data_IF_490585560371
#
_entry.id   IF_490585560371
#
_cell.length_a   1.000
_cell.length_b   1.000
_cell.length_c   1.000
_cell.angle_alpha   90.00
_cell.angle_beta   90.00
_cell.angle_gamma   90.00
#
_symmetry.space_group_name_H-M   'P 1'
#
loop_
_entity.id
_entity.type
_entity.pdbx_description
1 polymer ?
#
# COMPACT_ATOMS: atom_id res chain seq x y z
N UNK A 1 0.74 30.42 18.35
CA UNK A 1 -0.68 29.50 19.11
C UNK A 1 -1.60 29.63 17.85
N UNK A 2 -2.22 28.39 17.54
CA UNK A 2 -3.36 28.57 16.51
C UNK A 2 -3.42 27.07 15.45
N UNK A 3 -3.08 26.00 15.34
CA UNK A 3 -2.72 25.13 14.71
C UNK A 3 -4.19 24.76 13.79
N UNK A 4 -4.56 25.18 12.66
CA UNK A 4 -5.62 24.58 12.11
C UNK A 4 -5.33 23.04 11.89
N UNK A 5 -5.86 22.17 11.87
CA UNK A 5 -5.95 20.98 11.94
C UNK A 5 -6.45 20.24 10.75
N UNK A 6 -5.81 20.32 9.08
CA UNK A 6 -6.33 19.84 8.08
C UNK A 6 -7.75 18.51 8.16
N UNK A 7 -8.53 18.53 8.01
CA UNK A 7 -9.67 17.03 7.53
C UNK A 7 -8.95 16.70 6.03
N UNK A 8 -8.23 15.85 6.23
CA UNK A 8 -8.00 15.00 4.76
C UNK A 8 -8.87 14.29 4.57
N UNK A 9 -9.96 14.39 3.75
CA UNK A 9 -10.88 13.62 3.18
C UNK A 9 -10.30 12.81 2.02
N UNK A 10 -10.07 11.71 2.37
CA UNK A 10 -9.37 10.75 1.13
C UNK A 10 -10.95 9.98 0.52
N UNK A 11 -11.06 10.44 -0.84
CA UNK A 11 -12.48 9.92 -1.71
C UNK A 11 -12.06 8.92 -1.90
N UNK A 12 -12.93 7.25 -1.03
CA UNK A 12 -12.77 6.06 -1.96
C UNK A 12 -12.51 6.39 -3.38
N UNK A 13 -12.04 5.30 -4.08
CA UNK A 13 -11.78 5.34 -5.21
C UNK A 13 -13.09 4.56 -6.05
N UNK A 14 -13.67 5.42 -6.78
CA UNK A 14 -14.61 4.49 -7.48
C UNK A 14 -13.38 3.98 -8.91
N UNK A 15 -13.53 2.65 -8.73
CA UNK A 15 -12.87 1.69 -9.41
C UNK A 15 -13.59 1.50 -11.26
N UNK A 16 -13.78 2.55 -11.72
CA UNK A 16 -14.67 2.33 -13.22
C UNK A 16 -14.04 1.59 -13.70
N UNK A 17 -14.37 0.31 -13.65
CA UNK A 17 -13.90 -0.61 -14.99
C UNK A 17 -14.46 -0.22 -16.41
N UNK A 18 -13.73 0.64 -17.18
CA UNK A 18 -14.21 0.92 -18.18
C UNK A 18 -13.48 0.47 -19.28
N UNK A 19 -14.56 -0.92 -19.68
CA UNK A 19 -14.23 -2.03 -21.02
C UNK A 19 -13.84 -1.03 -22.30
N UNK A 20 -12.72 -0.80 -23.04
CA UNK A 20 -12.97 -0.18 -24.21
C UNK A 20 -11.98 -1.33 -25.04
N UNK A 21 -12.11 -2.13 -25.74
CA UNK A 21 -11.71 -3.05 -26.90
C UNK A 21 -11.25 -2.22 -28.26
N UNK A 22 -10.72 -2.14 -28.71
CA UNK A 22 -10.08 -2.01 -29.99
C UNK A 22 -9.45 -3.07 -30.55
N UNK A 23 -9.89 -3.33 -31.75
CA UNK A 23 -9.26 -4.73 -32.37
C UNK A 23 -8.17 -4.46 -33.28
N UNK A 24 -6.94 -5.92 -33.32
CA UNK A 24 -5.90 -5.67 -34.85
C UNK A 24 -5.83 -6.97 -34.74
N UNK A 25 -6.56 -7.39 -35.74
CA UNK A 25 -6.03 -9.07 -35.87
C UNK A 25 -4.86 -9.77 -36.00
N UNK A 26 -5.09 -10.37 -35.60
CA UNK A 26 -4.42 -12.30 -35.54
C UNK A 26 -4.59 -13.06 -35.21
N UNK A 27 -5.25 -14.23 -35.88
CA UNK A 27 -6.10 -15.12 -35.64
C UNK A 27 -5.35 -16.49 -34.29
N UNK A 28 -5.24 -16.00 -33.68
CA UNK A 28 -4.96 -16.95 -32.50
C UNK A 28 -5.25 -16.49 -30.84
N UNK A 29 -6.58 -15.98 -30.94
CA UNK A 29 -7.49 -15.39 -30.42
C UNK A 29 -7.72 -16.70 -28.67
N UNK A 30 -6.52 -16.86 -27.61
CA UNK A 30 -7.19 -17.78 -26.38
C UNK A 30 -8.43 -17.43 -26.09
N UNK A 31 -9.83 -18.58 -25.43
CA UNK A 31 -11.20 -18.05 -25.47
C UNK A 31 -11.21 -17.02 -24.33
N UNK A 32 -11.75 -15.71 -24.72
CA UNK A 32 -11.98 -14.63 -23.32
C UNK A 32 -12.25 -15.24 -22.40
N UNK A 33 -11.76 -14.86 -21.69
CA UNK A 33 -12.16 -15.60 -20.17
C UNK A 33 -13.16 -14.83 -20.02
N UNK A 34 -14.45 -16.53 -19.88
CA UNK A 34 -15.83 -16.28 -19.72
C UNK A 34 -16.12 -14.85 -18.38
N UNK A 35 -16.74 -14.05 -19.15
CA UNK A 35 -16.70 -13.12 -18.27
C UNK A 35 -17.58 -13.49 -17.36
N UNK A 36 -16.93 -13.26 -15.88
CA UNK A 36 -17.41 -13.60 -14.52
C UNK A 36 -18.35 -13.29 -14.18
N UNK A 37 -19.66 -14.10 -13.61
CA UNK A 37 -20.66 -13.60 -12.93
C UNK A 37 -20.56 -13.04 -11.71
N UNK A 38 -20.11 -11.42 -11.98
CA UNK A 38 -19.80 -10.60 -10.65
C UNK A 38 -21.25 -10.07 -9.93
N UNK A 39 -22.60 -11.05 -10.11
CA UNK A 39 -23.87 -10.58 -10.12
C UNK A 39 -24.39 -10.86 -8.41
N UNK A 40 -23.38 -11.78 -7.77
CA UNK A 40 -23.41 -11.99 -6.36
C UNK A 40 -22.80 -11.02 -5.58
N UNK A 41 -20.96 -10.93 -6.26
CA UNK A 41 -20.42 -9.92 -5.47
C UNK A 41 -20.96 -8.66 -5.55
N UNK A 42 -21.74 -7.72 -6.56
CA UNK A 42 -22.51 -6.31 -7.00
C UNK A 42 -23.54 -6.57 -5.84
N UNK A 43 -24.26 -7.84 -5.90
CA UNK A 43 -25.30 -7.66 -4.72
C UNK A 43 -24.96 -7.63 -2.82
N UNK A 44 -23.76 -8.43 -2.72
CA UNK A 44 -23.43 -8.47 -1.44
C UNK A 44 -22.70 -7.03 -1.14
N UNK A 45 -21.67 -6.58 -2.23
CA UNK A 45 -21.48 -4.87 -1.79
C UNK A 45 -22.53 -4.05 -1.68
N UNK A 46 -23.71 -4.15 -2.45
CA UNK A 46 -24.76 -3.55 -2.06
C UNK A 46 -25.78 -3.57 -0.88
N UNK A 47 -25.24 -4.81 -0.81
CA UNK A 47 -25.95 -5.12 0.60
C UNK A 47 -25.55 -4.51 1.91
N UNK A 48 -24.24 -4.46 1.93
CA UNK A 48 -23.40 -4.03 2.78
C UNK A 48 -22.92 -2.41 2.80
N UNK A 49 -23.08 -1.65 1.39
CA UNK A 49 -23.51 -0.22 1.87
C UNK A 49 -24.59 0.09 2.18
N UNK A 50 -25.55 -1.05 2.37
CA UNK A 50 -26.81 -0.37 2.42
C UNK A 50 -26.73 -0.79 4.14
N UNK A 51 -26.27 -1.85 4.81
CA UNK A 51 -26.04 -1.96 6.29
C UNK A 51 -24.80 -0.51 6.69
N UNK A 52 -23.97 -0.64 6.21
CA UNK A 52 -23.17 0.55 6.12
C UNK A 52 -23.95 2.12 6.28
N UNK A 53 -24.71 2.25 5.34
CA UNK A 53 -25.33 3.92 5.71
C UNK A 53 -26.34 3.47 6.65
N UNK A 54 -26.82 2.66 6.92
CA UNK A 54 -27.81 2.34 8.28
C UNK A 54 -27.27 2.53 9.64
N UNK A 55 -25.80 1.82 9.81
CA UNK A 55 -24.85 2.14 10.84
C UNK A 55 -24.42 3.83 10.93
N UNK A 56 -24.38 4.09 9.88
CA UNK A 56 -23.88 5.69 10.03
C UNK A 56 -25.06 6.52 10.46
N UNK A 57 -26.08 6.19 9.85
CA UNK A 57 -27.48 6.88 10.35
C UNK A 57 -27.53 6.85 12.03
N UNK A 58 -27.92 5.58 12.27
CA UNK A 58 -28.06 5.36 14.08
C UNK A 58 -27.09 6.02 14.92
N UNK A 59 -25.69 5.82 14.30
CA UNK A 59 -24.37 6.43 14.89
C UNK A 59 -25.28 8.44 14.80
N UNK A 60 -25.58 8.94 13.65
CA UNK A 60 -25.94 10.25 14.05
C UNK A 60 -26.62 10.74 14.81
N UNK A 61 -27.82 9.70 14.70
CA UNK A 61 -28.88 9.38 16.03
C UNK A 61 -28.79 9.35 17.27
N UNK A 62 -27.75 8.62 17.95
CA UNK A 62 -27.45 8.65 18.69
C UNK A 62 -26.35 9.35 19.16
N UNK A 63 -25.63 10.31 18.14
CA UNK A 63 -25.08 11.48 18.71
C UNK A 63 -25.69 12.48 18.97
N UNK A 64 -27.18 12.65 18.29
CA UNK A 64 -27.77 13.70 18.06
C UNK A 64 -28.65 13.64 20.06
N UNK A 65 -28.49 12.13 20.22
CA UNK A 65 -29.25 12.22 21.51
C UNK A 65 -28.17 12.18 22.53
N UNK A 66 -27.30 12.31 22.16
CA UNK A 66 -26.06 12.42 23.66
C UNK A 66 -26.27 13.98 23.52
N UNK A 67 -26.13 14.46 22.41
CA UNK A 67 -26.19 15.79 23.00
C UNK A 67 -27.03 16.83 23.56
N UNK A 68 -28.40 16.12 22.97
CA UNK A 68 -29.77 16.33 23.50
C UNK A 68 -29.55 15.91 25.03
N UNK A 69 -29.21 15.14 25.91
CA UNK A 69 -28.92 14.51 27.08
C UNK A 69 -28.10 15.68 27.78
N UNK A 70 -27.13 15.98 27.49
CA UNK A 70 -25.70 17.10 27.62
C UNK A 70 -26.64 18.11 27.86
N UNK A 71 -27.66 18.91 27.36
CA UNK A 71 -27.98 19.83 26.90
C UNK A 71 -29.04 20.20 28.12
N UNK A 72 -29.78 18.67 28.38
CA UNK A 72 -30.65 18.75 29.76
C UNK A 72 -30.12 18.60 30.52
N UNK A 73 -29.04 18.07 30.80
CA UNK A 73 -28.12 17.81 32.19
C UNK A 73 -27.56 19.36 32.98
N UNK A 74 -27.12 20.27 31.35
CA UNK A 74 -26.52 21.20 31.75
C UNK A 74 -28.21 22.24 32.28
N UNK A 75 -29.36 21.86 31.68
CA UNK A 75 -30.20 23.13 32.43
C UNK A 75 -30.91 22.44 33.91
N UNK A 76 -30.75 20.64 33.99
CA UNK A 76 -30.64 20.51 34.93
C UNK A 76 -29.56 21.35 36.39
N UNK A 77 -28.64 21.06 35.97
CA UNK A 77 -27.50 22.15 36.85
C UNK A 77 -27.82 23.40 37.00
N UNK A 78 -28.60 24.28 35.52
CA UNK A 78 -29.03 25.88 36.03
C UNK A 78 -30.13 25.60 36.78
N UNK A 79 -30.73 24.74 36.79
CA UNK A 79 -31.69 24.61 37.88
C UNK A 79 -31.45 24.22 39.05
N UNK A 80 -31.02 23.60 39.85
CA UNK A 80 -30.60 23.40 40.75
C UNK A 80 -29.28 24.55 41.66
N UNK A 81 -29.01 25.24 40.70
CA UNK A 81 -28.36 26.33 40.92
C UNK A 81 -29.19 27.59 41.45
N UNK A 82 -30.52 27.78 40.98
CA UNK A 82 -31.23 28.86 40.47
C UNK A 82 -32.38 28.57 41.80
N UNK A 83 -32.65 27.33 42.23
CA UNK A 83 -33.72 27.07 43.37
C UNK A 83 -32.39 27.05 44.66
N UNK A 84 -31.12 26.94 44.44
CA UNK A 84 -30.43 27.57 45.61
C UNK A 84 -30.34 28.73 46.12
N UNK A 85 -30.46 29.64 45.22
CA UNK A 85 -30.70 31.12 44.99
C UNK A 85 -32.07 31.66 45.43
N UNK A 86 -33.18 30.93 45.25
CA UNK A 86 -34.15 31.42 45.46
C UNK A 86 -34.82 32.13 46.56
N UNK A 87 -35.25 33.54 46.92
CA UNK A 87 -36.21 33.72 47.69
C UNK A 87 -37.30 32.97 48.56
N UNK A 88 -38.12 33.06 49.48
CA UNK A 88 -38.84 32.79 50.28
C UNK A 88 -40.46 32.66 49.00
N UNK A 89 -40.53 33.56 48.14
CA UNK A 89 -41.55 33.52 47.43
C UNK A 89 -41.16 33.29 46.31
N UNK A 90 -39.83 32.95 45.85
CA UNK A 90 -39.85 32.13 44.72
C UNK A 90 -39.14 30.50 44.77
N UNK A 91 -39.84 29.94 46.28
CA UNK A 91 -38.94 28.78 46.37
C UNK A 91 -39.89 27.42 45.39
N UNK A 92 -41.28 27.97 45.55
CA UNK A 92 -42.52 27.24 44.71
C UNK A 92 -41.90 26.55 43.18
N UNK A 93 -41.79 28.06 42.86
CA UNK A 93 -41.85 28.05 41.29
C UNK A 93 -40.48 27.38 40.70
N UNK A 94 -39.47 27.40 41.67
CA UNK A 94 -38.04 27.22 41.42
C UNK A 94 -37.59 25.63 41.61
N UNK A 95 -38.82 25.27 42.37
CA UNK A 95 -38.54 23.55 42.79
C UNK A 95 -39.31 22.81 42.07
N UNK A 96 -40.44 23.51 41.24
CA UNK A 96 -41.45 22.84 40.23
C UNK A 96 -40.58 23.02 38.84
N UNK A 97 -39.30 24.19 38.45
CA UNK A 97 -38.43 23.81 37.44
C UNK A 97 -37.56 23.20 37.39
N UNK A 98 -36.82 22.86 39.01
CA UNK A 98 -35.89 21.81 39.60
C UNK A 98 -36.54 20.07 38.99
N UNK A 99 -37.81 19.91 39.32
CA UNK A 99 -38.43 18.82 39.16
C UNK A 99 -38.88 18.58 37.25
N UNK A 100 -38.91 20.02 36.76
CA UNK A 100 -39.19 19.45 35.24
C UNK A 100 -37.99 19.06 34.28
N UNK A 101 -37.22 19.76 34.82
CA UNK A 101 -35.81 19.53 34.79
C UNK A 101 -35.00 18.15 35.22
N UNK A 102 -35.14 17.69 35.95
CA UNK A 102 -34.89 16.34 36.30
C UNK A 102 -35.62 15.63 35.54
N UNK A 103 -37.05 15.40 35.18
CA UNK A 103 -37.78 15.14 34.58
C UNK A 103 -36.90 14.91 33.31
N UNK A 104 -36.53 16.11 32.47
CA UNK A 104 -36.05 16.64 31.46
C UNK A 104 -34.96 15.64 30.97
N UNK A 105 -34.14 15.56 31.87
CA UNK A 105 -32.75 15.19 31.91
C UNK A 105 -32.62 13.70 32.24
N UNK A 106 -33.83 12.69 32.96
CA UNK A 106 -34.26 11.30 33.06
C UNK A 106 -34.12 11.10 31.75
N UNK A 107 -35.66 11.04 30.94
CA UNK A 107 -35.92 11.04 29.43
C UNK A 107 -34.69 11.42 28.58
N UNK A 108 -34.07 12.33 28.76
CA UNK A 108 -32.97 12.68 27.33
C UNK A 108 -31.71 11.64 27.76
N UNK A 109 -31.35 11.25 29.00
CA UNK A 109 -30.18 9.73 29.32
C UNK A 109 -30.86 8.61 28.68
N UNK A 110 -32.30 8.39 28.92
CA UNK A 110 -32.75 7.01 28.44
C UNK A 110 -32.88 7.11 27.26
N UNK A 111 -33.54 7.99 26.30
CA UNK A 111 -33.23 8.41 24.62
C UNK A 111 -32.00 8.11 24.16
N UNK A 112 -31.01 9.22 24.88
CA UNK A 112 -29.24 8.64 24.87
C UNK A 112 -28.98 6.87 24.79
N UNK A 113 -29.31 6.62 25.81
CA UNK A 113 -29.07 5.01 26.06
C UNK A 113 -29.58 3.82 24.85
N UNK A 114 -30.69 4.52 24.34
CA UNK A 114 -31.95 3.58 23.51
C UNK A 114 -31.15 4.10 22.20
N UNK A 115 -30.62 5.05 21.81
CA UNK A 115 -30.39 5.53 20.60
C UNK A 115 -28.42 4.55 20.31
N UNK A 116 -28.18 5.04 21.29
CA UNK A 116 -26.38 3.88 21.77
C UNK A 116 -26.76 2.07 21.34
N UNK A 117 -27.46 2.24 22.45
CA UNK A 117 -28.45 0.32 21.96
C UNK A 117 -28.14 -0.25 20.69
N UNK A 118 -29.19 1.02 19.69
CA UNK A 118 -29.86 0.88 18.08
C UNK A 118 -28.47 1.33 17.13
N UNK A 119 -27.28 2.12 17.56
CA UNK A 119 -26.10 1.99 17.01
C UNK A 119 -25.68 0.77 17.25
N UNK A 120 -25.42 0.53 18.23
CA UNK A 120 -24.35 -0.58 18.41
C UNK A 120 -24.69 -1.89 17.56
N UNK A 121 -26.46 -2.34 17.39
CA UNK A 121 -26.76 -3.40 17.02
C UNK A 121 -26.68 -2.93 15.47
N UNK A 122 -26.88 -1.77 14.97
CA UNK A 122 -26.74 -1.60 13.86
C UNK A 122 -25.10 -1.58 12.91
N UNK A 123 -23.85 -1.48 13.73
CA UNK A 123 -22.97 -1.18 13.57
C UNK A 123 -22.12 -3.17 13.45
N UNK A 124 -23.07 -3.61 13.99
CA UNK A 124 -22.61 -4.94 14.42
C UNK A 124 -23.59 -5.92 13.02
N UNK A 125 -24.43 -5.86 12.57
CA UNK A 125 -24.99 -5.79 11.20
C UNK A 125 -23.95 -5.32 9.91
N UNK A 126 -23.56 -4.28 10.02
CA UNK A 126 -22.73 -3.41 8.97
C UNK A 126 -21.48 -4.64 8.80
N UNK A 127 -20.97 -5.24 9.90
CA UNK A 127 -19.76 -5.84 9.80
C UNK A 127 -19.72 -7.00 9.50
N UNK A 128 -20.96 -7.50 9.65
CA UNK A 128 -21.85 -9.00 9.55
C UNK A 128 -21.64 -9.09 8.01
N UNK A 129 -22.54 -8.09 7.48
CA UNK A 129 -22.44 -7.90 5.81
C UNK A 129 -21.56 -7.58 4.86
N UNK A 130 -20.68 -6.96 5.63
CA UNK A 130 -18.64 -6.89 4.95
C UNK A 130 -18.02 -8.21 5.01
N UNK A 131 -18.18 -8.95 6.12
CA UNK A 131 -17.59 -10.65 6.24
C UNK A 131 -18.60 -10.93 5.58
N UNK A 132 -19.54 -10.91 4.84
CA UNK A 132 -20.44 -12.02 4.24
C UNK A 132 -19.99 -11.28 2.49
N UNK A 133 -19.76 -10.02 2.29
CA UNK A 133 -19.23 -9.49 1.05
C UNK A 133 -17.73 -10.00 0.65
N UNK A 134 -17.08 -9.96 1.83
CA UNK A 134 -15.79 -10.50 1.60
C UNK A 134 -15.38 -12.22 1.28
N UNK A 135 -16.69 -12.95 2.05
CA UNK A 135 -16.85 -14.16 1.75
C UNK A 135 -16.98 -14.59 0.44
N UNK A 136 -18.29 -13.90 -0.55
CA UNK A 136 -18.57 -13.97 -1.55
C UNK A 136 -17.41 -14.13 -2.76
N UNK A 137 -16.38 -12.50 -1.93
CA UNK A 137 -15.66 -12.18 -2.86
C UNK A 137 -14.37 -13.30 -2.67
N UNK A 138 -14.17 -14.20 -2.00
CA UNK A 138 -13.26 -15.13 -2.00
C UNK A 138 -13.52 -16.44 -2.40
N UNK A 139 -14.95 -16.42 -2.14
CA UNK A 139 -15.80 -17.97 -3.10
C UNK A 139 -15.47 -17.58 -4.83
N UNK A 140 -15.66 -16.79 -5.12
CA UNK A 140 -15.90 -16.21 -6.71
C UNK A 140 -14.45 -15.97 -6.98
N UNK A 141 -13.21 -15.96 -5.63
CA UNK A 141 -11.99 -15.56 -5.88
C UNK A 141 -11.12 -16.97 -6.23
N UNK A 142 -12.10 -18.06 -5.92
CA UNK A 142 -11.90 -19.43 -6.09
C UNK A 142 -10.72 -20.02 -7.87
N UNK A 143 -9.39 -20.09 -7.38
CA UNK A 143 -8.39 -20.02 -8.71
C UNK A 143 -9.41 -21.40 -9.78
N UNK A 144 -10.07 -20.36 -10.77
CA UNK A 144 -10.60 -21.19 -12.16
C UNK A 144 -9.55 -21.21 -13.20
N UNK A 145 -7.96 -20.72 -12.57
CA UNK A 145 -7.13 -20.75 -13.60
C UNK A 145 -6.44 -21.80 -13.15
N UNK A 146 -5.28 -21.80 -14.54
CA UNK A 146 -4.31 -22.87 -14.21
C UNK A 146 -3.18 -22.91 -12.84
N UNK A 147 -2.93 -23.99 -11.78
CA UNK A 147 -2.31 -23.84 -10.44
C UNK A 147 -1.08 -23.53 -10.75
N UNK A 148 -0.61 -23.36 -12.02
CA UNK A 148 0.94 -22.70 -12.45
C UNK A 148 0.67 -21.66 -12.87
N UNK A 149 -0.49 -20.79 -12.80
CA UNK A 149 0.00 -19.24 -13.35
C UNK A 149 -0.74 -18.24 -12.73
N UNK A 150 -0.13 -17.13 -12.29
CA UNK A 150 -0.45 -15.78 -11.92
C UNK A 150 -0.94 -14.33 -12.02
N UNK A 151 -2.25 -13.91 -11.75
CA UNK A 151 -1.63 -13.12 -12.64
C UNK A 151 -1.98 -11.95 -11.55
N UNK A 152 -1.09 -10.74 -12.01
CA UNK A 152 -0.53 -9.65 -10.93
C UNK A 152 -1.20 -8.34 -11.95
N UNK A 153 -2.07 -7.54 -11.06
CA UNK A 153 -2.41 -6.33 -11.67
C UNK A 153 -2.04 -5.57 -11.71
N UNK A 154 -1.27 -4.46 -12.75
CA UNK A 154 -0.23 -3.48 -12.68
C UNK A 154 -1.02 -1.97 -12.76
N UNK A 155 -0.60 -1.08 -12.31
CA UNK A 155 -1.44 0.17 -11.67
C UNK A 155 -1.15 0.72 -13.45
N UNK A 156 0.01 0.70 -14.25
CA UNK A 156 0.23 1.31 -15.63
C UNK A 156 0.88 0.16 -16.52
N UNK A 157 1.27 0.68 -17.55
CA UNK A 157 2.43 -0.35 -18.02
C UNK A 157 3.19 -0.21 -18.08
N UNK A 158 4.57 -0.91 -17.90
CA UNK A 158 6.12 -0.62 -17.69
C UNK A 158 6.35 0.35 -18.98
N UNK A 159 7.30 1.31 -18.40
CA UNK A 159 7.84 2.28 -19.71
C UNK A 159 8.93 1.44 -20.29
N UNK A 160 9.53 0.94 -19.62
CA UNK A 160 10.78 0.13 -20.48
C UNK A 160 10.65 -1.46 -19.71
N UNK A 161 11.16 -2.25 -20.36
CA UNK A 161 11.55 -3.96 -19.94
C UNK A 161 13.21 -3.48 -19.38
N UNK A 162 14.14 -2.72 -19.93
CA UNK A 162 15.82 -2.14 -19.39
C UNK A 162 15.38 -1.63 -17.47
N UNK A 163 15.70 -2.68 -17.04
CA UNK A 163 16.32 -2.58 -15.68
C UNK A 163 17.20 -1.82 -15.01
N UNK A 164 17.97 -1.04 -15.76
CA UNK A 164 18.89 0.42 -15.82
C UNK A 164 18.29 1.52 -15.67
N UNK A 165 17.83 1.05 -17.05
CA UNK A 165 17.63 2.50 -17.82
C UNK A 165 16.14 3.64 -16.35
N UNK A 166 15.09 2.91 -15.82
CA UNK A 166 14.18 3.10 -15.43
C UNK A 166 14.20 2.63 -13.97
N UNK A 167 13.19 3.70 -12.76
CA UNK A 167 12.83 3.18 -11.36
C UNK A 167 11.37 3.69 -11.58
N UNK A 168 10.57 3.61 -12.05
CA UNK A 168 9.29 3.77 -12.12
C UNK A 168 8.51 1.85 -11.43
N UNK A 169 7.11 2.05 -10.80
CA UNK A 169 6.87 1.21 -10.22
C UNK A 169 6.99 -0.35 -11.15
N UNK A 170 5.91 -0.19 -11.69
CA UNK A 170 5.02 -1.19 -13.25
C UNK A 170 6.72 -1.11 -13.62
N UNK A 171 7.57 -0.87 -14.35
CA UNK A 171 8.46 -1.72 -14.46
C UNK A 171 9.01 -2.85 -13.50
N UNK A 172 9.73 -1.90 -12.88
CA UNK A 172 10.17 -2.76 -11.54
C UNK A 172 9.26 -4.76 -11.52
N UNK A 173 7.71 -4.24 -11.21
CA UNK A 173 7.28 -5.38 -10.83
C UNK A 173 7.39 -6.39 -11.97
N UNK A 174 7.79 -6.27 -12.98
CA UNK A 174 8.21 -6.88 -14.34
C UNK A 174 8.89 -7.73 -14.04
N UNK A 175 10.58 -6.39 -14.38
CA UNK A 175 11.59 -6.53 -14.40
C UNK A 175 12.44 -7.29 -12.87
N UNK A 176 11.66 -6.98 -12.03
CA UNK A 176 12.57 -7.93 -10.83
C UNK A 176 12.32 -9.51 -10.99
N UNK A 177 11.21 -9.98 -11.91
CA UNK A 177 11.05 -10.97 -11.79
C UNK A 177 11.83 -11.73 -12.79
N UNK A 178 12.59 -11.06 -13.40
CA UNK A 178 13.62 -11.45 -15.29
C UNK A 178 15.00 -11.51 -14.57
N UNK A 179 15.45 -9.98 -13.70
CA UNK A 179 16.70 -9.65 -13.37
C UNK A 179 16.77 -10.00 -11.46
N UNK A 180 17.78 -9.91 -11.59
CA UNK A 180 18.86 -10.12 -10.23
C UNK A 180 20.03 -9.07 -10.22
N UNK A 181 20.37 -8.92 -8.81
CA UNK A 181 21.54 -8.08 -8.86
C UNK A 181 22.43 -8.85 -7.98
N UNK A 182 24.02 -8.78 -7.56
CA UNK A 182 25.29 -9.23 -6.81
C UNK A 182 24.49 -9.28 -5.10
N UNK A 183 23.58 -8.91 -4.74
CA UNK A 183 22.97 -8.80 -3.36
C UNK A 183 21.59 -8.60 -3.93
N UNK A 184 20.77 -8.88 -2.42
CA UNK A 184 19.58 -8.60 -2.91
C UNK A 184 18.77 -8.34 -0.57
N UNK A 185 17.47 -8.07 -0.78
CA UNK A 185 16.96 -7.59 0.37
C UNK A 185 15.76 -9.00 0.45
N UNK A 186 16.26 -9.31 2.27
CA UNK A 186 15.25 -10.34 2.60
C UNK A 186 13.24 -9.43 3.00
N UNK A 187 12.89 -10.14 3.40
CA UNK A 187 11.49 -9.49 4.27
C UNK A 187 12.08 -8.87 5.36
N UNK A 188 12.89 -8.78 6.17
CA UNK A 188 13.43 -8.06 7.47
C UNK A 188 14.19 -7.05 6.61
N UNK A 189 14.85 -6.43 5.23
CA UNK A 189 15.67 -5.83 4.75
C UNK A 189 16.65 -5.95 4.77
N UNK A 190 17.13 -7.16 5.45
CA UNK A 190 18.98 -7.03 5.86
C UNK A 190 19.00 -7.79 3.98
N UNK A 191 20.31 -7.63 4.05
CA UNK A 191 21.13 -7.49 2.71
C UNK A 191 21.66 -9.11 2.96
N UNK A 192 21.41 -9.16 1.86
CA UNK A 192 21.19 -11.40 1.45
C UNK A 192 22.19 -11.15 -0.03
N UNK A 193 23.22 -12.68 0.25
CA UNK A 193 24.20 -12.96 -1.27
C UNK A 193 23.03 -13.52 -2.17
N UNK A 194 22.90 -12.67 -3.36
CA UNK A 194 22.24 -13.66 -4.77
C UNK A 194 23.02 -14.14 -5.94
N UNK A 195 23.64 -13.37 -6.85
CA UNK A 195 24.85 -13.41 -7.48
C UNK A 195 25.76 -13.35 -7.16
N UNK A 196 25.85 -12.81 -6.14
CA UNK A 196 27.46 -12.83 -5.43
C UNK A 196 27.21 -13.64 -4.07
N UNK A 197 28.35 -14.45 -4.16
CA UNK A 197 28.65 -15.00 -2.74
C UNK A 197 29.16 -14.77 -1.73
N UNK A 198 29.60 -13.60 -1.86
CA UNK A 198 30.19 -12.89 -0.89
C UNK A 198 30.68 -11.64 -0.88
N UNK A 199 31.40 -10.50 -0.05
CA UNK A 199 31.76 -9.16 -0.52
C UNK A 199 32.42 -8.30 1.02
N UNK A 200 33.43 -7.80 0.37
CA UNK A 200 34.27 -7.48 1.37
C UNK A 200 35.28 -6.12 0.94
N UNK A 201 35.29 -5.21 1.76
CA UNK A 201 36.22 -4.14 1.43
C UNK A 201 37.38 -3.95 1.47
N UNK A 202 38.38 -4.05 0.36
CA UNK A 202 39.30 -4.47 0.40
C UNK A 202 40.90 -3.11 0.61
N UNK A 203 39.88 -2.21 0.24
CA UNK A 203 40.63 -0.86 0.67
C UNK A 203 39.73 0.23 1.05
N UNK A 204 40.11 1.42 1.28
CA UNK A 204 39.42 2.42 1.17
C UNK A 204 38.35 3.02 0.23
N UNK A 205 38.85 2.77 -0.87
CA UNK A 205 37.69 3.04 -2.11
C UNK A 205 37.56 2.37 -3.20
N UNK A 206 37.96 0.62 -3.03
CA UNK A 206 37.53 -0.38 -3.37
C UNK A 206 36.47 -2.01 -2.25
N UNK A 207 35.14 -2.14 -3.37
CA UNK A 207 35.29 -3.27 -2.76
C UNK A 207 35.16 -4.46 -3.73
N UNK A 208 35.51 -6.07 -2.85
CA UNK A 208 35.50 -6.86 -4.04
C UNK A 208 34.07 -7.79 -3.82
N UNK A 209 34.03 -8.42 -4.79
CA UNK A 209 32.52 -9.48 -4.67
C UNK A 209 33.17 -10.45 -5.78
N UNK A 210 32.70 -11.52 -5.01
CA UNK A 210 32.78 -13.17 -5.64
C UNK A 210 31.77 -13.47 -6.15
N UNK A 211 31.51 -13.72 -7.29
CA UNK A 211 29.95 -13.80 -8.23
C UNK A 211 29.83 -15.25 -8.27
N UNK A 212 28.95 -15.91 -8.05
CA UNK A 212 28.55 -17.55 -7.78
C UNK A 212 28.62 -17.92 -9.02
N UNK A 213 29.62 -18.97 -9.07
CA UNK A 213 29.54 -19.82 -10.49
C UNK A 213 28.41 -20.95 -10.63
N UNK A 214 28.68 -21.07 -11.97
CA UNK A 214 27.20 -22.24 -12.27
C UNK A 214 25.75 -21.41 -12.44
N UNK A 215 26.10 -19.48 -12.90
CA UNK A 215 24.75 -19.10 -13.18
C UNK A 215 24.67 -19.14 -14.58
N UNK A 216 23.78 -19.19 -14.94
CA UNK A 216 23.46 -18.76 -16.74
C UNK A 216 22.29 -17.84 -16.77
N UNK A 217 22.49 -17.26 -17.90
CA UNK A 217 21.44 -16.05 -18.18
C UNK A 217 20.51 -16.55 -19.30
N UNK A 218 19.02 -16.24 -19.71
CA UNK A 218 18.04 -16.58 -20.39
C UNK A 218 18.26 -17.16 -22.12
N UNK A 219 19.36 -16.11 -22.03
CA UNK A 219 20.06 -16.63 -23.43
C UNK A 219 21.31 -17.70 -23.56
N UNK A 220 21.48 -18.64 -22.53
CA UNK A 220 22.22 -19.71 -22.07
C UNK A 220 23.93 -19.04 -22.19
N UNK A 221 24.08 -17.84 -22.09
CA UNK A 221 25.61 -17.33 -21.64
C UNK A 221 25.84 -17.41 -19.98
N UNK A 222 26.66 -17.77 -19.64
CA UNK A 222 27.09 -18.21 -18.11
C UNK A 222 27.43 -16.81 -17.51
N UNK A 223 26.97 -16.11 -16.06
CA UNK A 223 27.49 -15.74 -15.54
C UNK A 223 28.88 -15.89 -15.08
N UNK A 224 30.03 -14.50 -15.50
CA UNK A 224 31.06 -14.51 -14.90
C UNK A 224 31.33 -12.97 -14.51
N UNK A 225 32.49 -12.73 -14.04
CA UNK A 225 32.70 -11.19 -13.60
C UNK A 225 33.09 -10.07 -14.62
N UNK A 226 32.84 -10.25 -16.23
CA UNK A 226 33.11 -9.97 -16.77
C UNK A 226 31.84 -9.30 -16.91
N UNK A 227 31.01 -10.23 -17.35
CA UNK A 227 29.07 -9.92 -17.57
C UNK A 227 28.96 -8.78 -16.64
N UNK A 228 29.38 -8.77 -15.36
CA UNK A 228 29.08 -8.30 -14.16
C UNK A 228 29.54 -6.75 -14.36
N UNK A 229 31.03 -6.86 -14.76
CA UNK A 229 31.70 -5.28 -15.02
C UNK A 229 30.63 -4.76 -16.29
N UNK A 230 30.73 -5.49 -17.09
CA UNK A 230 30.23 -4.69 -18.65
C UNK A 230 29.00 -4.14 -17.87
N UNK A 231 27.69 -5.20 -17.56
CA UNK A 231 26.49 -4.72 -17.10
C UNK A 231 26.59 -2.67 -15.66
N UNK A 232 27.30 -2.95 -14.88
CA UNK A 232 27.43 -2.13 -13.89
C UNK A 232 28.14 -0.74 -14.57
N UNK A 233 29.09 -1.14 -15.43
CA UNK A 233 30.01 -0.28 -16.46
C UNK A 233 29.11 0.43 -17.36
N UNK A 234 27.98 -0.43 -17.56
CA UNK A 234 26.92 0.42 -18.54
C UNK A 234 26.25 2.08 -18.04
N UNK A 235 25.90 1.94 -16.60
CA UNK A 235 25.23 2.57 -15.95
C UNK A 235 26.25 4.20 -15.39
N UNK A 236 27.68 3.69 -15.39
CA UNK A 236 28.39 4.74 -15.49
C UNK A 236 29.34 5.30 -16.50
N UNK A 237 28.31 4.91 -17.55
CA UNK A 237 28.92 5.53 -19.06
C UNK A 237 27.92 6.56 -19.05
N UNK A 238 28.61 8.23 -19.18
CA UNK A 238 27.87 9.27 -19.20
C UNK A 238 27.24 9.38 -20.43
N UNK A 239 27.55 8.84 -21.39
CA UNK A 239 26.41 9.00 -22.57
C UNK A 239 25.36 7.87 -22.21
N UNK A 240 25.03 6.94 -21.08
CA UNK A 240 23.84 6.46 -20.85
C UNK A 240 23.21 7.28 -19.95
N UNK A 241 21.43 7.15 -20.30
CA UNK A 241 20.71 8.04 -18.95
C UNK A 241 20.10 7.08 -18.54
N UNK A 242 20.76 7.17 -16.74
CA UNK A 242 19.50 6.60 -16.30
C UNK A 242 19.02 7.11 -15.33
N UNK A 243 17.57 6.43 -14.51
CA UNK A 243 16.56 7.08 -13.63
C UNK A 243 17.54 6.98 -12.00
N UNK A 244 18.26 5.82 -12.52
CA UNK A 244 18.91 5.10 -10.88
C UNK A 244 20.48 5.69 -10.79
N UNK A 245 20.18 7.24 -11.02
CA UNK A 245 22.32 7.56 -10.93
C UNK A 245 22.22 7.45 -9.33
N UNK A 246 21.05 8.11 -8.46
CA UNK A 246 21.50 7.42 -6.94
C UNK A 246 22.38 6.30 -6.54
N UNK A 247 22.23 5.56 -7.21
CA UNK A 247 22.38 4.01 -6.95
C UNK A 247 23.90 3.72 -7.60
N UNK A 248 24.60 4.66 -8.53
CA UNK A 248 25.71 4.17 -9.08
C UNK A 248 26.21 5.63 -8.52
N UNK A 249 26.17 6.67 -7.07
CA UNK A 249 26.81 7.84 -7.07
C UNK A 249 28.02 7.38 -6.64
N UNK A 250 29.45 7.81 -6.58
CA UNK A 250 30.53 7.64 -5.67
C UNK A 250 30.75 6.49 -6.61
N UNK A 251 30.38 5.72 -7.66
CA UNK A 251 31.01 4.50 -8.25
C UNK A 251 31.77 4.78 -9.35
N UNK A 252 33.18 4.16 -9.21
CA UNK A 252 34.22 5.25 -10.30
C UNK A 252 34.15 3.78 -12.09
N UNK A 253 34.65 2.46 -11.69
CA UNK A 253 34.38 2.05 -12.62
C UNK A 253 34.70 0.67 -11.71
N UNK A 254 34.29 -0.66 -12.61
CA UNK A 254 33.69 -1.79 -12.09
C UNK A 254 35.00 -2.63 -12.72
N UNK A 255 35.56 -3.93 -12.28
CA UNK A 255 36.59 -4.44 -12.63
C UNK A 255 36.83 -5.62 -12.69
N UNK A 256 36.91 -7.03 -13.60
CA UNK A 256 36.73 -8.10 -13.65
C UNK A 256 37.86 -8.55 -13.60
N UNK A 257 38.63 -9.01 -11.77
CA UNK A 257 39.92 -9.22 -11.24
C UNK A 257 40.12 -10.53 -12.15
N UNK A 258 39.40 -11.54 -12.15
CA UNK A 258 39.28 -12.92 -12.53
C UNK A 258 38.07 -13.31 -12.87
N UNK A 259 37.87 -14.70 -13.43
CA UNK A 259 36.58 -14.90 -13.92
C UNK A 259 35.51 -15.01 -12.78
N UNK A 260 35.29 -14.81 -11.22
CA UNK A 260 34.33 -15.10 -10.66
C UNK A 260 34.72 -13.86 -9.75
N UNK A 261 35.52 -13.20 -9.61
CA UNK A 261 36.07 -11.66 -9.14
C UNK A 261 35.82 -10.31 -9.76
N UNK A 262 34.80 -9.28 -8.98
CA UNK A 262 35.04 -8.10 -9.55
C UNK A 262 35.16 -7.53 -8.57
N UNK A 263 36.13 -6.24 -8.73
CA UNK A 263 36.60 -4.76 -7.73
C UNK A 263 35.73 -3.72 -8.11
N UNK A 264 35.24 -3.01 -7.47
CA UNK A 264 34.30 -1.88 -7.76
C UNK A 264 34.85 -0.81 -7.24
N UNK A 265 35.95 0.12 -7.55
CA UNK A 265 36.75 1.11 -7.58
C UNK A 265 35.38 2.51 -7.18
N UNK A 266 35.60 3.24 -6.38
CA UNK A 266 34.99 4.41 -5.55
C UNK A 266 35.56 5.64 -5.41
N UNK A 267 35.10 6.80 -5.66
CA UNK A 267 35.30 8.31 -4.99
C UNK A 267 35.33 8.12 -4.03
N UNK A 268 36.69 7.97 -3.12
CA UNK A 268 36.49 7.90 -1.74
C UNK A 268 35.84 6.93 -0.74
N UNK A 269 35.86 6.71 -0.05
CA UNK A 269 35.20 6.06 1.41
C UNK A 269 33.40 6.26 0.68
N UNK A 270 32.90 4.82 0.34
CA UNK A 270 31.40 4.56 0.28
C UNK A 270 30.85 3.49 1.01
N UNK A 271 30.76 3.59 2.15
CA UNK A 271 29.94 2.62 3.19
C UNK A 271 28.82 2.14 2.98
N UNK A 272 28.06 2.77 1.85
CA UNK A 272 26.90 2.06 1.13
C UNK A 272 26.60 1.61 0.30
N UNK A 273 27.93 1.62 -0.35
CA UNK A 273 28.08 0.36 -2.07
C UNK A 273 27.56 -0.94 -1.65
N UNK A 274 27.43 -1.72 -0.71
CA UNK A 274 26.52 -2.74 -0.59
C UNK A 274 25.16 -2.54 -0.69
N UNK A 275 24.49 -1.50 -0.23
CA UNK A 275 23.39 -1.28 -0.48
C UNK A 275 22.54 -0.65 -1.54
N UNK A 276 23.43 -0.02 -2.35
CA UNK A 276 23.54 0.69 -4.07
C UNK A 276 23.50 -0.68 -4.66
N UNK A 277 24.43 -1.56 -4.68
CA UNK A 277 24.61 -3.00 -5.28
C UNK A 277 23.53 -3.84 -5.68
N UNK A 278 22.24 -4.16 -4.60
CA UNK A 278 21.69 -4.16 -4.05
C UNK A 278 19.92 -3.83 -4.68
N UNK A 279 20.96 -2.77 -5.98
CA UNK A 279 19.14 -2.45 -6.44
C UNK A 279 19.84 -1.94 -7.69
N UNK A 280 21.08 -2.60 -8.51
CA UNK A 280 21.60 -2.88 -9.33
C UNK A 280 21.47 -4.10 -10.33
N UNK A 281 20.95 -4.16 -11.46
CA UNK A 281 20.51 -5.48 -12.03
C UNK A 281 21.41 -6.13 -12.94
N UNK A 282 21.64 -7.25 -13.02
CA UNK A 282 22.80 -7.56 -14.27
C UNK A 282 21.61 -8.14 -15.12
N UNK A 283 22.03 -7.94 -16.61
CA UNK A 283 21.62 -8.69 -17.46
C UNK A 283 22.65 -8.96 -18.32
N UNK A 284 22.38 -9.95 -19.38
CA UNK A 284 23.16 -10.67 -20.15
C UNK A 284 23.94 -9.80 -21.42
N UNK A 285 25.90 -10.04 -21.37
CA UNK A 285 26.44 -9.33 -22.37
C UNK A 285 25.96 -9.01 -23.79
N UNK A 286 25.85 -7.72 -24.12
CA UNK A 286 25.60 -7.55 -25.79
C UNK A 286 23.85 -7.46 -25.83
N UNK A 287 23.08 -7.68 -24.90
CA UNK A 287 21.77 -7.24 -24.72
C UNK A 287 21.22 -5.86 -24.43
N UNK A 288 22.22 -5.31 -24.13
CA UNK A 288 22.01 -3.46 -23.55
C UNK A 288 21.27 -2.93 -24.85
N UNK A 289 21.51 -2.87 -26.14
CA UNK A 289 21.13 -2.22 -26.96
C UNK A 289 19.55 -2.63 -27.34
N UNK A 290 19.31 -3.99 -26.92
CA UNK A 290 18.15 -4.43 -27.92
C UNK A 290 16.66 -4.23 -27.03
N UNK A 291 17.12 -3.56 -25.92
CA UNK A 291 15.73 -3.53 -24.93
C UNK A 291 15.37 -1.95 -25.11
N UNK A 292 16.22 -1.13 -26.04
CA UNK A 292 15.21 0.57 -26.21
C UNK A 292 13.80 0.51 -27.35
#
# INVERSE_FOLDING_TARGET
>A
MGHIRKRLGVPLAALFVLALVAAGCGDDEPAAPAAVDTSAIDAAEAEAAAAQADADAARADADAAAAAAADAAAALEAAEAAAAEASAEQMAEAQAALEAAQAEAEAAMTAAAEAESRASEAEMAAEEAAMAAEEEMVEEAAPTGDPGRVTIAVTTEPSTLDPQAVNDRSSRVVTANLFESLLGRDASTALVPVLATGYEAIDEDTWRFTVREGVTFHDGQALDAQAVADALNRMLDPDYSTQRDSYIRGMRVVEAVDAGTVDIHTDGVNATLPLQIAQLPIFAPGTADTVG
#
